data_IF_201554616881
#
_entry.id   IF_201554616881
#
_cell.length_a   1.000
_cell.length_b   1.000
_cell.length_c   1.000
_cell.angle_alpha   90.00
_cell.angle_beta   90.00
_cell.angle_gamma   90.00
#
_symmetry.space_group_name_H-M   'P 1'
#
loop_
_entity.id
_entity.type
_entity.pdbx_description
1 polymer ?
#
# COMPACT_ATOMS: atom_id res chain seq x y z
N UNK A 1 24.12 14.55 -14.57
CA UNK A 1 24.16 15.66 -14.23
C UNK A 1 24.62 16.09 -12.83
N UNK A 2 24.99 16.94 -12.16
CA UNK A 2 25.56 17.07 -11.19
C UNK A 2 23.98 16.78 -9.78
N UNK A 3 23.21 17.59 -10.41
CA UNK A 3 21.38 17.02 -9.77
C UNK A 3 21.36 15.57 -9.27
N UNK A 4 21.41 15.05 -10.69
CA UNK A 4 21.43 13.27 -10.64
C UNK A 4 22.60 13.10 -9.93
N UNK A 5 23.99 13.69 -9.86
CA UNK A 5 24.85 13.03 -9.00
C UNK A 5 24.82 13.18 -7.25
N UNK A 6 23.59 14.22 -7.05
CA UNK A 6 24.20 14.63 -5.21
C UNK A 6 22.53 13.61 -4.87
N UNK A 7 21.72 13.35 -5.94
CA UNK A 7 20.46 12.41 -5.42
C UNK A 7 20.82 11.40 -5.40
N UNK A 8 21.31 10.51 -6.27
CA UNK A 8 21.99 9.43 -6.92
C UNK A 8 20.48 8.61 -7.04
N UNK A 9 20.82 7.39 -7.47
CA UNK A 9 19.95 6.23 -8.40
C UNK A 9 18.64 6.19 -7.49
N UNK A 10 17.49 6.58 -7.87
CA UNK A 10 16.09 6.29 -7.27
C UNK A 10 15.42 5.15 -8.11
N UNK A 11 15.48 4.92 -9.27
CA UNK A 11 15.26 4.17 -9.64
C UNK A 11 16.35 3.04 -10.65
N UNK A 12 16.92 2.00 -10.57
CA UNK A 12 17.37 1.00 -11.08
C UNK A 12 17.23 0.65 -12.20
N UNK A 13 18.27 0.10 -13.45
CA UNK A 13 18.35 -0.29 -14.71
C UNK A 13 17.11 -0.89 -15.22
N UNK A 14 16.38 -1.91 -14.33
CA UNK A 14 14.81 -2.18 -14.26
C UNK A 14 13.89 -1.62 -13.92
N UNK A 15 13.73 -0.28 -13.78
CA UNK A 15 12.93 0.75 -13.38
C UNK A 15 12.42 0.64 -11.99
N UNK A 16 12.96 -0.46 -11.32
CA UNK A 16 12.75 -1.19 -9.74
C UNK A 16 13.17 0.44 -9.08
N UNK A 17 12.18 0.68 -8.15
CA UNK A 17 13.22 1.24 -6.64
C UNK A 17 13.62 1.17 -5.64
N UNK A 18 14.58 2.01 -5.40
CA UNK A 18 16.22 1.81 -4.98
C UNK A 18 15.38 1.82 -3.74
N UNK A 19 16.93 1.80 -2.59
CA UNK A 19 16.58 2.58 -0.84
C UNK A 19 17.01 3.44 -0.77
N UNK A 20 17.31 4.07 -2.14
CA UNK A 20 17.58 5.63 -1.68
C UNK A 20 15.89 6.74 -2.42
N UNK A 21 14.99 6.02 -2.85
CA UNK A 21 14.05 6.51 -3.13
C UNK A 21 13.02 6.02 -1.85
N UNK A 22 13.51 5.04 -1.32
CA UNK A 22 12.50 5.06 -0.36
C UNK A 22 13.31 5.88 1.25
N UNK A 23 14.55 5.98 1.13
CA UNK A 23 15.09 7.12 2.06
C UNK A 23 14.44 8.50 2.03
N UNK A 24 14.20 9.02 0.52
CA UNK A 24 13.44 9.61 0.39
C UNK A 24 11.86 10.36 0.78
N UNK A 25 11.23 9.30 0.48
CA UNK A 25 10.15 8.67 0.72
C UNK A 25 9.21 8.74 1.86
N UNK A 26 10.19 8.25 2.93
CA UNK A 26 10.43 7.81 4.47
C UNK A 26 10.23 9.65 4.95
N UNK A 27 11.43 10.23 4.27
CA UNK A 27 12.21 11.38 4.64
C UNK A 27 10.71 12.42 4.34
N UNK A 28 9.65 12.49 3.50
CA UNK A 28 8.94 13.34 3.27
C UNK A 28 7.95 13.02 4.18
N UNK A 29 7.28 11.26 4.28
CA UNK A 29 6.89 11.10 5.62
C UNK A 29 6.54 11.22 6.51
N UNK A 30 7.95 11.75 7.26
CA UNK A 30 8.38 12.56 8.61
C UNK A 30 8.14 13.92 8.26
N UNK A 31 8.10 14.32 7.14
CA UNK A 31 7.81 16.09 7.38
C UNK A 31 6.24 16.38 7.62
N UNK A 32 5.70 15.25 7.11
CA UNK A 32 4.35 15.53 6.84
C UNK A 32 3.43 15.35 8.40
N UNK A 33 4.17 13.94 9.14
CA UNK A 33 3.99 13.63 10.67
C UNK A 33 4.56 14.57 11.56
N UNK A 34 5.52 15.54 11.00
CA UNK A 34 5.90 16.69 11.77
C UNK A 34 5.22 17.86 11.85
N UNK A 35 5.53 18.17 10.80
CA UNK A 35 4.64 19.69 10.55
C UNK A 35 3.21 19.99 10.02
N UNK A 36 2.02 19.09 9.50
CA UNK A 36 1.50 18.64 9.19
C UNK A 36 0.19 18.42 10.28
N UNK A 37 -0.74 19.55 10.39
CA UNK A 37 -1.98 19.17 11.68
C UNK A 37 -2.50 17.43 11.48
N UNK A 38 -2.86 16.88 12.45
CA UNK A 38 -2.14 17.16 14.34
C UNK A 38 -0.21 16.89 14.06
N UNK A 39 0.41 17.84 14.59
CA UNK A 39 1.74 17.86 14.53
C UNK A 39 2.20 16.54 15.54
N UNK A 40 3.37 16.02 14.97
CA UNK A 40 3.99 15.35 15.25
C UNK A 40 3.31 14.01 16.39
N UNK A 41 2.58 13.15 15.10
CA UNK A 41 1.70 12.33 15.03
C UNK A 41 3.18 10.77 14.58
N UNK A 42 2.21 9.54 14.89
CA UNK A 42 3.15 8.96 14.20
C UNK A 42 2.99 8.13 12.99
N UNK A 43 1.69 8.85 11.87
CA UNK A 43 1.28 8.67 10.76
C UNK A 43 1.16 9.51 10.12
N UNK A 44 1.03 9.43 8.98
CA UNK A 44 0.76 10.20 7.39
C UNK A 44 -1.40 9.54 7.69
N UNK A 45 -2.29 10.27 8.75
CA UNK A 45 -4.00 10.05 8.34
C UNK A 45 -3.98 10.34 6.88
N UNK A 46 -5.58 10.40 6.63
CA UNK A 46 -6.23 10.54 5.35
C UNK A 46 -6.01 12.24 5.27
N UNK A 47 -6.36 12.62 6.93
CA UNK A 47 -6.78 14.28 6.45
C UNK A 47 -5.38 15.24 6.20
N UNK A 48 -3.86 14.50 6.54
CA UNK A 48 -2.75 14.70 6.21
C UNK A 48 -2.33 14.25 4.26
N UNK A 49 -3.03 12.99 4.30
CA UNK A 49 -3.00 12.71 2.88
C UNK A 49 -3.18 13.84 1.99
N UNK A 50 -4.86 14.50 2.43
CA UNK A 50 -5.62 15.05 1.70
C UNK A 50 -4.93 16.60 1.60
N UNK A 51 -4.28 17.06 2.39
CA UNK A 51 -3.63 18.42 2.58
C UNK A 51 -1.86 18.53 1.81
N UNK A 52 -1.41 17.34 1.88
CA UNK A 52 -0.14 17.35 1.05
C UNK A 52 -0.87 16.64 -0.73
N UNK A 53 -2.00 16.27 -0.80
CA UNK A 53 -2.32 16.65 -2.41
C UNK A 53 -2.82 17.82 -2.64
N UNK A 54 -3.22 18.98 -1.97
CA UNK A 54 -3.89 20.25 -2.07
C UNK A 54 -2.45 21.20 -2.29
N UNK A 55 -1.20 20.90 -1.47
CA UNK A 55 -0.11 21.65 -1.61
C UNK A 55 0.78 21.06 -2.86
N UNK A 56 0.70 20.54 -2.98
CA UNK A 56 1.46 19.77 -4.37
C UNK A 56 0.23 19.76 -5.29
N UNK A 57 -0.59 20.25 -5.50
CA UNK A 57 -1.75 19.68 -6.99
C UNK A 57 -0.78 19.98 -8.22
N UNK A 58 -1.25 18.91 -8.85
CA UNK A 58 -1.16 19.47 -10.32
C UNK A 58 -2.33 19.73 -11.26
N UNK A 59 -2.27 19.95 -12.68
CA UNK A 59 -3.24 20.78 -13.53
C UNK A 59 -4.01 19.66 -13.78
N UNK A 60 -3.75 18.45 -13.97
CA UNK A 60 -3.95 17.64 -14.87
C UNK A 60 -4.41 16.15 -13.64
N UNK A 61 -5.14 16.12 -12.70
CA UNK A 61 -4.81 15.32 -11.29
C UNK A 61 -6.22 14.00 -11.61
N UNK A 62 -5.14 12.98 -11.99
CA UNK A 62 -5.53 11.49 -12.51
C UNK A 62 -6.86 10.93 -11.60
N UNK A 63 -6.82 11.92 -10.35
CA UNK A 63 -7.95 10.88 -8.98
C UNK A 63 -8.18 12.21 -8.16
N UNK A 64 -9.21 12.15 -7.97
CA UNK A 64 -10.32 12.91 -7.06
C UNK A 64 -9.59 12.76 -5.52
N UNK A 65 -8.44 13.70 -5.23
CA UNK A 65 -8.39 13.07 -4.01
C UNK A 65 -8.68 13.37 -2.85
N UNK A 66 -9.75 14.66 -2.55
CA UNK A 66 -10.99 15.30 -2.28
C UNK A 66 -11.94 13.92 -1.76
N UNK A 67 -12.02 13.44 -2.83
CA UNK A 67 -12.79 12.01 -2.40
C UNK A 67 -12.39 11.47 -1.35
N UNK A 68 -11.11 10.70 -2.25
CA UNK A 68 -10.75 9.50 -2.15
C UNK A 68 -10.34 10.24 -0.23
N UNK A 69 -9.92 11.14 0.46
CA UNK A 69 -9.38 11.22 1.80
C UNK A 69 -10.15 12.20 2.19
N UNK A 70 -11.20 12.69 1.91
CA UNK A 70 -11.73 13.84 3.03
C UNK A 70 -13.40 13.21 2.27
N UNK A 71 -14.29 12.19 1.40
CA UNK A 71 -15.43 11.54 1.75
C UNK A 71 -15.22 10.50 1.80
N UNK A 72 -14.58 9.56 1.64
CA UNK A 72 -14.51 7.98 1.61
C UNK A 72 -14.84 7.96 3.51
N UNK A 73 -15.08 6.51 3.55
CA UNK A 73 -15.14 6.46 4.81
C UNK A 73 -13.81 5.63 4.82
N UNK A 74 -13.45 5.55 6.56
CA UNK A 74 -12.18 5.31 6.97
C UNK A 74 -12.20 3.71 6.85
N UNK A 75 -13.05 2.66 6.81
CA UNK A 75 -13.01 1.37 6.05
C UNK A 75 -12.75 1.19 4.78
N UNK A 76 -13.34 1.78 3.36
CA UNK A 76 -12.80 2.14 2.34
C UNK A 76 -11.46 2.03 2.14
N UNK A 77 -10.87 3.63 2.97
CA UNK A 77 -9.50 3.60 2.98
C UNK A 77 -8.67 3.07 3.56
N UNK A 78 -8.82 2.02 4.12
CA UNK A 78 -8.05 0.64 5.44
C UNK A 78 -7.72 -0.47 4.35
N UNK A 79 -9.27 -0.80 3.13
CA UNK A 79 -9.23 -1.72 2.26
C UNK A 79 -8.29 -1.32 1.30
N UNK A 80 -8.42 0.08 1.12
CA UNK A 80 -7.77 0.50 -0.29
C UNK A 80 -5.92 0.64 -0.23
N UNK A 81 -5.98 1.11 1.33
CA UNK A 81 -4.14 0.64 2.07
C UNK A 81 -3.70 -0.63 1.86
N UNK A 82 -4.51 -1.68 2.60
CA UNK A 82 -4.39 -3.10 2.22
C UNK A 82 -4.24 -3.72 0.46
N UNK A 83 -5.07 -3.20 -0.51
CA UNK A 83 -5.16 -3.88 -1.68
C UNK A 83 -3.34 -3.07 -1.92
N UNK A 84 -3.29 -1.96 -2.24
CA UNK A 84 -1.69 -1.38 -2.42
C UNK A 84 -0.96 -2.34 -1.53
N UNK A 85 -1.01 -2.94 -0.34
CA UNK A 85 0.15 -3.17 0.51
C UNK A 85 0.75 -2.34 1.01
N UNK A 86 0.15 -1.42 1.61
CA UNK A 86 0.44 -0.06 2.04
C UNK A 86 0.14 -0.14 3.80
N UNK A 87 1.25 -0.07 4.53
CA UNK A 87 1.14 -0.50 5.93
C UNK A 87 0.38 0.56 6.62
N UNK A 88 -0.16 0.50 7.39
CA UNK A 88 -0.89 1.78 7.83
C UNK A 88 -1.07 1.35 10.06
N UNK A 89 -1.39 2.47 10.94
CA UNK A 89 -2.19 2.12 11.88
C UNK A 89 -3.55 2.55 12.15
N UNK A 90 -4.08 1.81 12.87
CA UNK A 90 -5.53 2.88 13.40
C UNK A 90 -4.75 4.13 14.56
N UNK A 91 -5.35 4.99 14.49
CA UNK A 91 -5.12 5.99 15.39
C UNK A 91 -6.46 6.33 15.66
N UNK A 92 -6.52 6.47 17.28
CA UNK A 92 -7.75 7.84 17.63
C UNK A 92 -8.42 8.57 17.35
N UNK A 93 -9.18 9.53 16.94
CA UNK A 93 -9.57 11.07 17.18
C UNK A 93 -9.13 11.86 18.37
N UNK A 94 -8.47 12.90 17.82
CA UNK A 94 -7.77 13.64 19.56
C UNK A 94 -8.40 14.02 20.53
N UNK A 95 -9.63 14.41 20.18
CA UNK A 95 -10.99 14.47 21.62
C UNK A 95 -11.69 13.20 21.97
N UNK A 96 -11.45 11.95 21.22
CA UNK A 96 -12.64 11.21 21.56
C UNK A 96 -11.86 9.41 22.13
N UNK A 97 -11.31 9.87 23.21
CA UNK A 97 -10.72 9.06 23.89
C UNK A 97 -11.70 7.68 24.41
N UNK A 98 -12.86 8.07 24.67
CA UNK A 98 -13.74 6.62 24.76
C UNK A 98 -13.83 5.64 23.90
N UNK A 99 -13.60 6.40 22.00
CA UNK A 99 -14.00 5.61 21.08
C UNK A 99 -12.82 4.64 20.53
N UNK A 100 -13.31 3.54 20.24
CA UNK A 100 -11.51 2.76 19.50
C UNK A 100 -10.61 3.56 18.24
N UNK A 101 -9.49 2.95 18.24
CA UNK A 101 -9.28 3.66 17.12
C UNK A 101 -9.35 3.45 15.79
N UNK A 102 -9.83 4.27 14.86
CA UNK A 102 -10.35 3.80 13.26
C UNK A 102 -9.82 4.39 12.34
N UNK A 103 -9.15 5.56 12.64
CA UNK A 103 -8.64 6.55 11.31
C UNK A 103 -7.56 6.14 10.91
N UNK A 104 -7.40 5.09 9.69
CA UNK A 104 -6.43 4.55 9.29
C UNK A 104 -4.60 5.47 8.96
N UNK A 105 -3.65 5.66 9.23
CA UNK A 105 -2.78 6.58 8.86
C UNK A 105 -1.53 5.51 8.60
N UNK A 106 -0.88 6.02 7.49
CA UNK A 106 0.17 5.66 6.33
C UNK A 106 1.09 5.33 8.03
N UNK A 107 2.05 4.49 7.90
CA UNK A 107 3.49 4.60 8.49
C UNK A 107 4.42 5.11 7.46
N UNK A 108 5.62 5.67 7.79
CA UNK A 108 6.44 6.09 7.13
C UNK A 108 6.69 5.27 5.63
N UNK A 109 6.82 3.61 6.13
CA UNK A 109 6.77 2.58 5.33
C UNK A 109 5.38 2.20 4.12
N UNK A 110 4.20 2.57 4.71
CA UNK A 110 3.42 2.52 4.21
C UNK A 110 2.92 3.54 2.89
N UNK A 111 3.69 5.06 3.74
CA UNK A 111 3.86 5.89 2.38
C UNK A 111 5.01 5.97 1.63
N UNK A 112 6.08 5.31 1.77
CA UNK A 112 6.83 4.81 0.65
C UNK A 112 5.82 4.12 -0.11
N UNK A 113 5.47 3.50 0.04
CA UNK A 113 4.88 2.06 -0.38
C UNK A 113 3.21 2.82 -1.49
N UNK A 114 2.92 3.79 -1.07
CA UNK A 114 2.10 4.12 -1.62
C UNK A 114 2.18 4.91 -2.87
N UNK A 115 3.30 5.90 -2.57
CA UNK A 115 4.44 6.89 -3.27
C UNK A 115 4.98 6.27 -4.65
N UNK A 116 5.44 5.18 -4.01
CA UNK A 116 6.23 4.31 -4.90
C UNK A 116 5.01 4.05 -6.07
N UNK A 117 4.04 3.39 -5.66
CA UNK A 117 2.90 2.88 -6.87
C UNK A 117 2.29 3.98 -7.25
N UNK A 118 2.21 5.37 -6.80
CA UNK A 118 2.04 6.06 -8.10
C UNK A 118 3.51 6.74 -8.98
N UNK A 119 4.47 6.33 -8.33
CA UNK A 119 5.44 7.19 -9.34
C UNK A 119 5.44 6.05 -10.57
N UNK A 120 5.23 5.18 -10.19
CA UNK A 120 5.52 3.56 -11.03
C UNK A 120 4.03 3.55 -12.08
N UNK A 121 2.62 4.07 -11.84
CA UNK A 121 1.82 4.27 -12.46
C UNK A 121 1.83 5.33 -13.24
N UNK A 122 2.05 6.61 -12.98
CA UNK A 122 2.17 7.86 -13.86
C UNK A 122 3.24 8.81 -13.05
N UNK A 123 4.18 8.31 -14.08
CA UNK A 123 5.70 8.79 -13.60
C UNK A 123 6.06 10.29 -14.21
N UNK A 124 5.04 10.65 -15.07
CA UNK A 124 5.40 12.45 -15.41
C UNK A 124 4.79 13.29 -14.50
N UNK A 125 3.39 12.69 -14.06
CA UNK A 125 2.56 13.18 -13.16
C UNK A 125 3.37 13.70 -11.45
N UNK A 126 3.44 12.57 -11.10
CA UNK A 126 4.04 12.21 -9.60
C UNK A 126 5.83 12.72 -9.73
N UNK A 127 6.60 13.32 -10.93
CA UNK A 127 7.89 14.17 -11.62
C UNK A 127 7.14 15.17 -10.85
N UNK A 128 6.30 16.02 -11.76
CA UNK A 128 5.88 17.20 -11.17
C UNK A 128 5.27 17.26 -9.94
N UNK A 129 4.55 17.08 -9.31
CA UNK A 129 4.35 16.65 -7.63
C UNK A 129 5.46 16.84 -7.08
N UNK A 130 6.06 15.98 -7.20
CA UNK A 130 7.40 15.43 -6.17
C UNK A 130 8.93 16.46 -6.49
N UNK A 131 8.55 17.36 -7.83
CA UNK A 131 9.04 18.53 -7.97
C UNK A 131 9.07 19.31 -7.24
N UNK A 132 7.42 19.63 -6.90
CA UNK A 132 6.73 21.12 -5.87
C UNK A 132 7.03 20.66 -4.77
N UNK A 133 7.12 19.30 -4.40
CA UNK A 133 7.65 18.78 -2.66
C UNK A 133 8.93 19.11 -2.50
N UNK A 134 9.69 18.50 -3.20
CA UNK A 134 11.22 19.11 -3.01
C UNK A 134 11.73 20.25 -3.09
N UNK A 135 10.96 21.29 -4.03
CA UNK A 135 10.98 22.68 -4.13
C UNK A 135 10.59 23.27 -2.63
N UNK A 136 9.48 23.39 -1.88
CA UNK A 136 8.85 23.69 -0.84
C UNK A 136 9.16 23.10 0.12
N UNK A 137 8.88 21.60 0.58
CA UNK A 137 9.00 21.22 1.87
C UNK A 137 10.66 20.87 2.13
N UNK A 138 11.27 21.10 3.67
CA UNK A 138 12.66 20.85 4.08
C UNK A 138 12.88 19.44 4.06
N UNK A 139 12.97 18.47 3.42
CA UNK A 139 12.75 16.93 3.17
C UNK A 139 14.32 16.39 3.61
N UNK A 140 14.57 15.75 4.75
CA UNK A 140 15.76 15.18 5.25
C UNK A 140 15.36 13.61 4.85
N UNK A 141 16.62 13.23 4.43
CA UNK A 141 16.97 11.38 4.40
C UNK A 141 16.20 10.94 5.99
N UNK A 142 15.09 10.24 5.97
CA UNK A 142 14.90 9.40 6.77
C UNK A 142 15.59 8.24 7.34
N UNK A 143 17.13 7.79 7.30
CA UNK A 143 18.37 7.36 7.78
C UNK A 143 19.14 7.83 8.02
N UNK A 144 19.23 9.19 7.83
CA UNK A 144 20.23 10.24 8.16
C UNK A 144 19.58 11.53 8.17
N UNK A 145 19.14 12.06 9.10
CA UNK A 145 18.29 13.06 9.42
C UNK A 145 19.11 14.44 8.92
N UNK A 146 20.47 14.56 9.36
CA UNK A 146 21.29 15.71 8.89
C UNK A 146 21.77 15.34 7.78
N UNK A 147 21.12 14.74 6.57
CA UNK A 147 21.52 14.59 4.65
C UNK A 147 20.34 15.08 4.51
N UNK A 148 20.25 16.68 4.35
CA UNK A 148 18.80 17.05 2.96
C UNK A 148 18.94 16.58 1.89
N UNK A 149 17.80 16.74 1.15
CA UNK A 149 17.57 16.64 -0.30
C UNK A 149 17.72 17.61 -0.23
N UNK A 150 18.15 17.90 -2.09
CA UNK A 150 18.06 18.99 -2.87
C UNK A 150 17.29 19.49 -3.57
N UNK A 151 16.87 20.77 -3.75
CA UNK A 151 15.30 21.37 -3.62
C UNK A 151 15.14 21.41 -4.98
N UNK A 152 15.90 20.64 -6.26
CA UNK A 152 15.18 20.43 -7.29
C UNK A 152 15.50 18.66 -7.77
N UNK A 153 14.86 18.01 -7.96
CA UNK A 153 15.00 16.52 -8.81
C UNK A 153 14.81 16.92 -10.30
N UNK A 154 15.66 15.90 -10.70
CA UNK A 154 15.65 15.59 -12.15
C UNK A 154 14.54 14.50 -12.67
N UNK A 155 13.74 14.96 -13.87
CA UNK A 155 13.33 13.62 -14.36
C UNK A 155 13.59 12.98 -15.39
N UNK A 156 14.99 12.90 -14.89
CA UNK A 156 15.85 11.72 -15.46
C UNK A 156 15.86 10.52 -14.80
N UNK A 157 15.71 11.16 -13.11
CA UNK A 157 15.47 9.80 -11.74
C UNK A 157 14.04 9.10 -11.84
N UNK A 158 13.18 9.49 -12.52
CA UNK A 158 12.41 8.73 -12.52
C UNK A 158 12.06 7.91 -13.97
N UNK A 159 11.07 6.82 -13.67
CA UNK A 159 10.94 5.14 -15.65
C UNK A 159 10.48 6.36 -16.20
N UNK A 160 10.70 6.16 -16.86
CA UNK A 160 10.35 6.94 -18.37
C UNK A 160 9.01 6.67 -19.02
N UNK A 161 8.23 5.16 -18.45
CA UNK A 161 6.97 4.82 -18.66
C UNK A 161 6.53 4.02 -17.92
N UNK A 162 5.07 4.35 -17.63
CA UNK A 162 4.19 4.20 -16.93
C UNK A 162 3.91 2.84 -16.72
N UNK A 163 4.10 2.06 -15.70
CA UNK A 163 4.35 0.53 -15.59
C UNK A 163 2.48 -0.04 -15.28
N UNK A 164 2.04 -0.67 -16.30
CA UNK A 164 0.49 -0.38 -17.29
C UNK A 164 0.25 -1.70 -15.72
N UNK A 165 0.48 -2.64 -15.24
CA UNK A 165 0.36 -3.23 -14.04
C UNK A 165 -0.02 -2.41 -12.67
N UNK A 166 1.05 -1.87 -12.84
CA UNK A 166 1.40 -0.67 -11.02
C UNK A 166 -0.05 0.37 -11.80
N UNK A 167 -0.11 0.68 -13.00
CA UNK A 167 -1.59 1.41 -13.17
C UNK A 167 -2.30 1.20 -12.88
N UNK A 168 -3.14 -0.37 -13.74
CA UNK A 168 -4.33 -0.99 -13.21
C UNK A 168 -4.30 -1.62 -11.80
N UNK A 169 -3.56 -1.69 -11.28
CA UNK A 169 -3.52 -2.14 -9.66
C UNK A 169 -4.03 -0.77 -8.63
N UNK A 170 -3.74 0.58 -9.26
CA UNK A 170 -3.63 1.44 -8.44
C UNK A 170 -5.13 1.95 -8.82
N UNK A 171 -5.61 2.10 -10.07
CA UNK A 171 -6.49 2.25 -10.51
C UNK A 171 -7.91 1.36 -9.86
N UNK A 172 -7.80 0.13 -9.74
CA UNK A 172 -8.74 -0.72 -9.69
C UNK A 172 -8.88 -0.70 -7.78
N UNK A 173 -7.75 -0.54 -7.03
CA UNK A 173 -7.75 -0.18 -5.61
C UNK A 173 -8.23 1.30 -5.15
N UNK A 174 -7.98 2.18 -6.15
CA UNK A 174 -8.16 3.62 -5.93
C UNK A 174 -10.39 4.16 -6.41
N UNK A 175 -10.80 2.82 -7.44
CA UNK A 175 -11.84 2.68 -7.79
C UNK A 175 -12.91 2.57 -6.38
N UNK A 176 -12.60 1.82 -5.37
CA UNK A 176 -12.93 1.73 -4.13
C UNK A 176 -14.17 0.65 -4.13
N UNK A 177 -14.13 -0.09 -4.92
CA UNK A 177 -15.54 -1.08 -5.42
C UNK A 177 -16.70 0.12 -6.06
N UNK A 178 -16.21 0.86 -6.86
CA UNK A 178 -17.21 1.44 -7.56
C UNK A 178 -17.78 2.97 -6.50
N UNK A 179 -16.58 3.26 -5.48
CA UNK A 179 -17.29 4.60 -4.89
C UNK A 179 -16.87 5.93 -5.37
N UNK A 180 -15.89 5.41 -6.36
CA UNK A 180 -14.69 6.41 -6.79
C UNK A 180 -15.05 6.41 -8.70
N UNK A 181 -14.90 7.54 -9.04
CA UNK A 181 -15.27 7.67 -10.49
C UNK A 181 -14.04 7.74 -10.80
N UNK A 182 -12.90 6.56 -11.07
CA UNK A 182 -11.55 6.58 -11.71
C UNK A 182 -11.79 6.82 -13.28
N UNK A 183 -10.79 7.79 -14.01
CA UNK A 183 -10.74 7.51 -15.66
C UNK A 183 -10.14 6.42 -15.88
N UNK A 184 -10.35 5.09 -15.96
CA UNK A 184 -9.49 4.22 -16.67
C UNK A 184 -9.65 4.56 -18.08
N UNK A 185 -7.75 4.39 -18.52
CA UNK A 185 -7.84 4.55 -20.09
C UNK A 185 -8.84 3.14 -20.82
N UNK A 186 -9.70 3.55 -21.98
CA UNK A 186 -10.52 2.49 -22.77
C UNK A 186 -9.63 1.68 -22.75
N UNK A 187 -10.52 0.46 -22.35
CA UNK A 187 -9.89 -1.37 -22.90
C UNK A 187 -10.45 -1.21 -24.42
N UNK A 188 -9.36 -1.51 -24.91
CA UNK A 188 -9.45 -2.42 -26.25
C UNK A 188 -10.43 -3.69 -26.38
N UNK A 189 -11.66 -3.05 -27.62
CA UNK A 189 -12.91 -3.56 -27.40
C UNK A 189 -12.62 -5.46 -27.21
N UNK A 190 -13.07 -5.88 -26.78
CA UNK A 190 -13.08 -7.48 -26.72
C UNK A 190 -13.31 -8.18 -28.36
N UNK A 191 -12.51 -8.97 -28.18
CA UNK A 191 -12.36 -9.78 -29.77
C UNK A 191 -14.04 -10.13 -30.26
N UNK A 192 -14.18 -9.74 -31.33
CA UNK A 192 -15.80 -10.10 -32.18
C UNK A 192 -15.62 -11.13 -31.92
N UNK A 193 -16.72 -12.12 -31.76
CA UNK A 193 -16.98 -13.55 -32.07
C UNK A 193 -16.83 -14.23 -33.77
N UNK A 194 -16.78 -15.39 -33.69
CA UNK A 194 -15.81 -16.29 -34.66
C UNK A 194 -16.92 -15.83 -36.13
N UNK A 195 -16.78 -15.34 -37.30
CA UNK A 195 -17.71 -15.87 -38.35
C UNK A 195 -18.45 -17.14 -38.11
N UNK A 196 -19.54 -17.03 -37.77
CA UNK A 196 -20.50 -18.39 -38.01
C UNK A 196 -20.25 -19.19 -39.38
N UNK A 197 -19.86 -19.81 -39.71
CA UNK A 197 -19.95 -20.68 -41.16
C UNK A 197 -21.06 -21.65 -40.93
N UNK A 198 -22.34 -20.75 -42.10
CA UNK A 198 -23.38 -21.72 -42.49
C UNK A 198 -23.22 -23.00 -43.49
N UNK A 199 -22.98 -24.39 -42.84
CA UNK A 199 -22.94 -25.24 -43.81
C UNK A 199 -24.19 -25.17 -44.84
N UNK A 200 -23.81 -25.24 -45.76
CA UNK A 200 -24.56 -25.80 -46.74
C UNK A 200 -24.56 -27.21 -47.03
N UNK A 201 -25.68 -28.01 -46.62
CA UNK A 201 -26.20 -29.36 -46.92
C UNK A 201 -26.46 -29.76 -48.31
N UNK A 202 -25.60 -29.87 -49.35
CA UNK A 202 -25.45 -30.63 -50.69
C UNK A 202 -25.76 -32.33 -50.06
N UNK A 203 -26.81 -32.35 -50.40
CA UNK A 203 -26.83 -33.80 -50.55
C UNK A 203 -26.56 -34.76 -52.30
N UNK A 204 -26.00 -35.61 -52.04
CA UNK A 204 -26.35 -36.67 -53.01
C UNK A 204 -25.07 -38.05 -52.73
N UNK A 205 -25.69 -38.91 -52.80
CA UNK A 205 -24.72 -40.45 -52.95
C UNK A 205 -24.93 -41.01 -53.99
N UNK A 206 -24.13 -42.12 -54.30
CA UNK A 206 -22.48 -42.18 -54.79
C UNK A 206 -22.30 -42.09 -56.44
N UNK A 207 -21.74 -43.23 -57.13
CA UNK A 207 -20.78 -44.65 -56.31
C UNK A 207 -19.78 -45.21 -56.78
N UNK A 208 -19.23 -46.32 -56.16
CA UNK A 208 -18.26 -46.99 -56.61
C UNK A 208 -16.62 -46.47 -57.22
N UNK A 209 -15.82 -47.49 -57.19
CA UNK A 209 -14.62 -47.75 -57.93
C UNK A 209 -12.91 -47.13 -57.76
N UNK A 210 -12.63 -47.84 -56.80
CA UNK A 210 -10.79 -48.53 -57.19
C UNK A 210 -10.05 -47.61 -56.69
N UNK A 211 -8.98 -48.16 -56.47
CA UNK A 211 -7.25 -47.97 -56.64
C UNK A 211 -6.96 -46.92 -55.87
N UNK A 212 -5.25 -47.53 -55.64
CA UNK A 212 -4.35 -46.92 -55.07
C UNK A 212 -3.57 -45.39 -54.47
N UNK A 213 -3.08 -46.05 -52.94
CA UNK A 213 -2.15 -45.16 -52.71
C UNK A 213 -1.15 -43.95 -53.08
N UNK A 214 -0.97 -42.83 -52.37
CA UNK A 214 0.37 -42.37 -51.92
C UNK A 214 -0.12 -41.30 -50.98
N UNK A 215 1.76 -40.95 -49.82
CA UNK A 215 2.41 -40.16 -49.32
C UNK A 215 1.61 -38.99 -49.28
N UNK A 216 1.16 -38.32 -48.32
CA UNK A 216 1.92 -37.89 -47.67
C UNK A 216 1.45 -36.70 -45.97
N UNK A 217 2.78 -37.05 -45.01
CA UNK A 217 2.42 -36.48 -43.56
C UNK A 217 2.19 -35.59 -42.94
N UNK A 218 1.28 -34.94 -43.30
CA UNK A 218 1.03 -33.48 -42.29
C UNK A 218 -0.18 -33.42 -41.58
N UNK A 219 -0.94 -34.43 -40.77
CA UNK A 219 -2.21 -34.32 -40.24
C UNK A 219 -1.75 -33.36 -39.13
N UNK A 220 -2.21 -31.84 -38.64
CA UNK A 220 -2.17 -31.24 -37.35
C UNK A 220 -3.02 -31.76 -35.87
N UNK A 221 -2.43 -32.19 -34.96
CA UNK A 221 -3.08 -33.09 -33.67
C UNK A 221 -3.31 -32.42 -33.05
N UNK A 222 -5.08 -32.18 -33.46
CA UNK A 222 -5.90 -31.55 -32.22
C UNK A 222 -6.17 -32.87 -31.02
N UNK A 223 -5.44 -32.66 -30.48
CA UNK A 223 -5.85 -32.93 -28.53
C UNK A 223 -6.31 -32.05 -28.07
N UNK A 224 -7.65 -32.59 -27.64
CA UNK A 224 -9.06 -32.14 -26.63
C UNK A 224 -8.12 -32.45 -25.17
N UNK A 225 -8.31 -30.96 -24.73
CA UNK A 225 -7.70 -30.59 -23.31
C UNK A 225 -9.21 -30.55 -22.71
N UNK A 226 -9.81 -31.58 -22.25
CA UNK A 226 -10.82 -32.13 -21.53
C UNK A 226 -10.72 -33.02 -20.92
N UNK A 227 -10.37 -32.87 -19.61
CA UNK A 227 -9.79 -33.58 -18.80
C UNK A 227 -11.54 -34.00 -17.72
N UNK A 228 -11.96 -35.13 -17.96
CA UNK A 228 -13.28 -35.00 -17.83
C UNK A 228 -13.25 -35.64 -16.30
N UNK A 229 -13.47 -35.08 -15.34
CA UNK A 229 -13.30 -35.14 -13.92
C UNK A 229 -14.30 -36.15 -13.40
N UNK A 230 -13.97 -37.56 -13.11
CA UNK A 230 -14.31 -38.58 -12.59
C UNK A 230 -15.03 -38.28 -11.34
N UNK A 231 -16.23 -38.79 -10.76
CA UNK A 231 -17.15 -38.52 -9.63
C UNK A 231 -16.37 -38.62 -8.32
N UNK A 232 -15.94 -37.89 -7.48
CA UNK A 232 -15.78 -37.98 -6.02
C UNK A 232 -16.50 -39.35 -4.79
N UNK A 233 -15.50 -40.36 -5.30
CA UNK A 233 -15.98 -41.68 -4.14
C UNK A 233 -15.72 -40.76 -2.93
N UNK A 234 -16.41 -39.96 -2.01
CA UNK A 234 -15.69 -39.72 -0.53
C UNK A 234 -15.60 -41.05 0.76
N UNK A 235 -14.66 -41.83 0.34
CA UNK A 235 -14.40 -42.93 1.47
C UNK A 235 -14.13 -42.22 2.85
N UNK A 236 -15.21 -42.45 3.88
CA UNK A 236 -15.40 -42.31 5.30
C UNK A 236 -13.76 -42.41 5.70
N UNK A 237 -13.11 -41.76 6.26
CA UNK A 237 -11.81 -41.71 6.75
C UNK A 237 -11.96 -41.70 7.98
N UNK A 238 -11.72 -42.97 8.53
CA UNK A 238 -11.69 -43.67 9.81
C UNK A 238 -10.78 -42.13 11.07
N UNK A 239 -11.01 -41.88 11.65
CA UNK A 239 -10.44 -40.80 12.48
C UNK A 239 -9.71 -40.90 13.34
N UNK A 240 -8.74 -40.36 13.79
CA UNK A 240 -7.69 -41.34 14.60
C UNK A 240 -7.59 -40.12 15.95
N UNK A 241 -8.28 -41.40 17.02
CA UNK A 241 -8.34 -40.96 18.23
C UNK A 241 -6.73 -40.81 18.96
N UNK A 242 -6.78 -39.03 19.07
CA UNK A 242 -5.23 -38.99 20.11
C UNK A 242 -5.75 -39.72 21.88
N UNK A 243 -4.68 -40.47 22.61
CA UNK A 243 -4.65 -40.62 23.40
C UNK A 243 -4.02 -39.47 24.25
N UNK A 244 -4.81 -39.37 25.48
CA UNK A 244 -4.33 -38.29 26.25
C UNK A 244 -2.72 -38.28 27.25
N UNK A 245 -1.69 -37.79 26.36
CA UNK A 245 -0.46 -37.85 27.23
C UNK A 245 0.17 -36.80 27.86
N UNK A 246 -0.77 -36.60 29.09
CA UNK A 246 -0.42 -35.47 30.08
C UNK A 246 0.75 -36.05 31.06
N UNK A 247 2.24 -35.92 30.70
CA UNK A 247 3.43 -35.63 31.13
C UNK A 247 4.47 -34.69 30.95
N UNK A 248 4.41 -33.54 31.45
CA UNK A 248 5.08 -32.01 31.55
C UNK A 248 5.87 -32.22 32.36
N UNK A 249 7.26 -32.93 31.83
CA UNK A 249 8.59 -32.83 32.69
C UNK A 249 9.22 -31.40 31.69
N UNK A 250 9.17 -30.64 32.76
CA UNK A 250 10.20 -29.34 32.63
C UNK A 250 11.56 -30.08 33.49
N UNK A 251 12.82 -29.81 32.95
CA UNK A 251 14.01 -29.63 33.38
C UNK A 251 14.54 -28.58 33.55
N UNK A 252 14.43 -28.54 34.93
CA UNK A 252 15.08 -26.95 35.30
C UNK A 252 16.26 -27.13 36.73
N UNK A 253 16.99 -27.08 36.36
CA UNK A 253 17.92 -27.72 37.80
C UNK A 253 18.60 -26.67 38.50
N UNK A 254 19.11 -26.30 39.65
CA UNK A 254 20.16 -25.87 40.50
C UNK A 254 19.29 -24.67 41.10
N UNK A 255 19.03 -25.73 42.52
CA UNK A 255 18.95 -24.71 43.71
C UNK A 255 19.79 -24.12 44.68
N UNK A 256 19.91 -22.83 44.86
CA UNK A 256 20.78 -22.11 46.14
C UNK A 256 19.81 -21.46 46.90
N UNK A 257 20.25 -21.06 48.07
CA UNK A 257 19.68 -20.74 49.37
C UNK A 257 19.18 -19.35 49.85
N UNK A 258 18.46 -18.75 50.01
CA UNK A 258 18.34 -17.23 50.22
C UNK A 258 18.88 -16.62 51.31
N UNK A 259 18.78 -15.14 51.44
CA UNK A 259 19.27 -14.95 52.79
C UNK A 259 18.35 -13.51 52.41
N UNK A 260 17.47 -13.04 53.82
CA UNK A 260 16.15 -12.56 53.98
C UNK A 260 17.41 -10.98 54.57
N UNK A 261 17.44 -9.56 53.84
CA UNK A 261 17.60 -8.65 55.05
C UNK A 261 16.07 -7.26 54.54
N UNK A 262 15.16 -7.30 55.21
CA UNK A 262 14.33 -5.80 54.83
C UNK A 262 14.86 -4.52 54.97
N UNK A 263 14.46 -3.54 53.99
CA UNK A 263 14.64 -2.26 54.15
C UNK A 263 13.51 -1.33 54.21
N UNK A 264 13.37 -0.60 55.00
CA UNK A 264 12.05 -0.02 55.45
C UNK A 264 11.47 1.19 54.69
N UNK A 265 9.82 0.78 54.89
CA UNK A 265 9.42 2.39 54.83
C UNK A 265 9.70 3.80 55.19
N UNK A 266 9.99 5.05 54.60
CA UNK A 266 9.72 6.05 55.08
C UNK A 266 9.09 7.01 54.68
N UNK A 267 8.59 7.54 55.51
CA UNK A 267 7.38 8.27 55.32
C UNK A 267 7.98 10.10 54.44
N UNK A 268 6.47 10.32 53.80
CA UNK A 268 6.29 11.96 52.99
C UNK A 268 6.22 12.89 54.74
N UNK A 269 7.23 14.09 54.02
CA UNK A 269 6.88 15.16 55.18
C UNK A 269 5.90 15.87 54.96
N UNK A 270 4.89 16.41 55.39
CA UNK A 270 3.84 17.54 55.12
C UNK A 270 4.99 18.53 55.00
N UNK A 271 4.25 19.59 53.88
CA UNK A 271 4.63 21.04 54.09
C UNK A 271 3.66 21.56 52.98
N UNK A 272 3.38 22.91 53.79
CA UNK A 272 1.57 23.19 53.61
C UNK A 272 1.32 24.38 53.07
N UNK A 273 -0.10 23.99 52.33
CA UNK A 273 -0.54 24.83 51.65
C UNK A 273 -0.93 26.29 51.20
N UNK A 274 -0.32 27.26 50.39
CA UNK A 274 -0.89 28.69 50.11
C UNK A 274 -0.73 28.42 48.63
N UNK A 275 -1.50 29.52 48.26
CA UNK A 275 -2.10 29.64 46.71
C UNK A 275 -0.86 31.00 46.79
N UNK A 276 -1.00 31.22 45.28
CA UNK A 276 -0.49 32.85 44.80
C UNK A 276 -1.58 34.14 45.13
N UNK A 277 -1.28 34.76 45.12
CA UNK A 277 -2.14 36.06 45.38
C UNK A 277 -2.45 36.97 43.87
N UNK A 278 -3.55 36.63 43.19
CA UNK A 278 -4.21 37.57 42.01
C UNK A 278 -3.92 39.00 42.22
N UNK A 279 -3.56 39.71 41.63
CA UNK A 279 -3.34 41.21 42.02
C UNK A 279 -3.70 41.52 40.45
N UNK A 280 -5.01 41.55 40.38
CA UNK A 280 -5.62 42.69 39.56
C UNK A 280 -6.02 44.28 40.15
N UNK A 281 -5.78 45.03 39.99
CA UNK A 281 -5.33 46.34 39.62
C UNK A 281 -5.92 47.26 38.17
N UNK A 282 -6.89 47.85 38.45
CA UNK A 282 -7.59 48.35 36.91
C UNK A 282 -7.31 49.32 37.00
N UNK A 283 -7.03 50.34 35.63
CA UNK A 283 -6.82 51.91 35.76
C UNK A 283 -8.37 52.49 34.98
N UNK A 284 -8.59 53.27 35.94
CA UNK A 284 -9.74 54.32 35.56
C UNK A 284 -10.14 54.50 37.15
N UNK A 285 -10.55 56.26 37.28
CA UNK A 285 -10.40 57.11 36.33
C UNK A 285 -9.71 58.22 36.72
#
# INVERSE_FOLDING_TARGET
>A
TAIEKTWGTLFDADEKPTARLGQFLRGLAIHLINDYEPKHSIVVTPAKMLKFYEDVRVYDETYPWQTIFGTLSYQSISKLYRDLRCQHHFVQDGDMFDKMPHIPGLTPNGFQCWMTRQIQAHPETEFERLSKAVQDMPISNADDIKERFPKEISRRLFPKKDNLQCRQLVATALSCDGQVPVRSAPMPPPPGPPPSQTPQYVSSYPPDSATVASDEDNSPCTVPIERERKPYSAQVGGGKIYDDFSDTKVANTNTAEPSSSGRPHRSLSNAASQPPPSTYHSIRT
#
